data_IF_628995900071
#
_entry.id   IF_628995900071
#
_cell.length_a   1.000
_cell.length_b   1.000
_cell.length_c   1.000
_cell.angle_alpha   90.00
_cell.angle_beta   90.00
_cell.angle_gamma   90.00
#
_symmetry.space_group_name_H-M   'P 1'
#
loop_
_entity.id
_entity.type
_entity.pdbx_description
1 polymer ?
#
# COMPACT_ATOMS: atom_id res chain seq x y z
N UNK A 1 -33.79 7.63 0.46
CA UNK A 1 -32.85 7.97 -0.99
C UNK A 1 -32.10 8.13 -0.63
N UNK A 2 -32.00 9.54 -0.05
CA UNK A 2 -31.27 10.45 0.17
C UNK A 2 -29.77 10.17 1.00
N UNK A 3 -30.32 9.81 2.70
CA UNK A 3 -29.26 8.92 2.99
C UNK A 3 -28.51 7.59 2.93
N UNK A 4 -28.95 6.77 1.83
CA UNK A 4 -28.52 5.59 1.31
C UNK A 4 -28.18 6.11 0.30
N UNK A 5 -28.00 6.96 -0.72
CA UNK A 5 -26.69 8.00 -1.75
C UNK A 5 -25.47 8.50 -1.07
N UNK A 6 -25.79 9.14 0.34
CA UNK A 6 -24.48 9.90 1.23
C UNK A 6 -23.88 8.60 1.45
N UNK A 7 -24.78 7.72 2.25
CA UNK A 7 -24.09 6.35 2.45
C UNK A 7 -22.36 5.60 1.62
N UNK A 8 -23.51 5.46 -0.21
CA UNK A 8 -22.27 4.54 -0.80
C UNK A 8 -21.64 5.41 -1.34
N UNK A 9 -21.54 6.83 -1.68
CA UNK A 9 -20.92 7.67 -1.90
C UNK A 9 -20.16 8.44 -1.20
N UNK A 10 -20.22 8.58 -0.34
CA UNK A 10 -18.92 8.79 1.16
C UNK A 10 -18.26 7.08 1.28
N UNK A 11 -18.64 6.21 1.34
CA UNK A 11 -18.08 5.06 1.25
C UNK A 11 -16.87 5.19 0.14
N UNK A 12 -17.54 5.36 -0.93
CA UNK A 12 -16.73 5.48 -2.31
C UNK A 12 -15.60 6.77 -2.10
N UNK A 13 -15.84 7.49 -2.27
CA UNK A 13 -14.89 8.68 -1.77
C UNK A 13 -13.70 8.45 -0.64
N UNK A 14 -14.20 8.20 0.45
CA UNK A 14 -13.70 7.74 1.39
C UNK A 14 -12.44 6.28 1.23
N UNK A 15 -12.74 5.37 0.25
CA UNK A 15 -12.01 4.95 0.07
C UNK A 15 -11.02 5.21 -1.09
N UNK A 16 -11.55 6.26 -1.97
CA UNK A 16 -10.66 6.53 -2.73
C UNK A 16 -9.62 7.37 -2.26
N UNK A 17 -9.84 8.27 -1.43
CA UNK A 17 -9.18 9.12 -0.55
C UNK A 17 -7.98 8.29 0.39
N UNK A 18 -8.56 7.60 1.00
CA UNK A 18 -7.53 6.72 1.54
C UNK A 18 -6.38 5.85 0.74
N UNK A 19 -6.92 5.41 -0.75
CA UNK A 19 -5.85 4.88 -1.46
C UNK A 19 -4.54 5.90 -1.62
N UNK A 20 -5.61 6.94 -2.29
CA UNK A 20 -4.76 8.33 -2.95
C UNK A 20 -3.55 8.81 -1.38
N UNK A 21 -4.11 8.85 -0.88
CA UNK A 21 -3.40 9.45 0.97
C UNK A 21 -2.75 8.38 1.25
N UNK A 22 -3.09 7.14 1.22
CA UNK A 22 -2.03 6.19 1.56
C UNK A 22 -0.57 5.84 1.30
N UNK A 23 -1.17 5.62 -0.30
CA UNK A 23 -0.39 5.33 -1.95
C UNK A 23 1.12 6.13 -1.57
N UNK A 24 0.17 7.92 -1.46
CA UNK A 24 1.08 8.54 -1.70
C UNK A 24 1.95 8.91 -0.88
N UNK A 25 1.78 9.02 0.66
CA UNK A 25 2.35 9.42 1.86
C UNK A 25 3.46 7.63 1.45
N UNK A 26 3.11 6.82 1.05
CA UNK A 26 3.98 6.03 0.97
C UNK A 26 5.53 5.94 -0.25
N UNK A 27 4.51 6.59 -1.12
CA UNK A 27 5.83 6.79 -2.19
C UNK A 27 6.78 7.89 -1.81
N UNK A 28 6.53 8.42 -0.67
CA UNK A 28 8.17 8.95 -0.01
C UNK A 28 9.08 8.01 0.41
N UNK A 29 8.69 6.99 0.68
CA UNK A 29 9.25 6.22 1.57
C UNK A 29 9.98 5.04 0.29
N UNK A 30 9.12 4.59 -0.30
CA UNK A 30 9.50 3.79 -1.45
C UNK A 30 10.67 4.89 -2.76
N UNK A 31 10.26 6.05 -2.60
CA UNK A 31 11.49 7.09 -3.72
C UNK A 31 12.77 7.23 -3.03
N UNK A 32 12.95 7.04 -1.31
CA UNK A 32 13.82 7.46 -0.79
C UNK A 32 13.99 5.55 -0.93
N UNK A 33 14.00 4.93 -0.76
CA UNK A 33 14.66 3.21 -1.60
C UNK A 33 15.15 3.56 -2.83
N UNK A 34 14.46 4.04 -3.82
CA UNK A 34 14.64 3.79 -5.03
C UNK A 34 15.69 4.68 -5.64
N UNK A 35 15.74 6.00 -4.71
CA UNK A 35 17.02 6.71 -4.75
C UNK A 35 18.70 5.92 -4.30
N UNK A 36 18.30 5.74 -3.35
CA UNK A 36 19.37 4.51 -2.67
C UNK A 36 19.71 3.34 -3.70
N UNK A 37 18.84 2.54 -4.69
CA UNK A 37 19.27 1.67 -5.58
C UNK A 37 19.77 2.78 -6.80
N UNK A 38 19.61 3.36 -7.34
CA UNK A 38 20.16 4.10 -8.20
C UNK A 38 21.35 4.97 -8.15
N UNK A 39 21.32 5.36 -6.30
CA UNK A 39 22.94 6.02 -5.82
C UNK A 39 24.08 4.91 -6.10
N UNK A 40 23.42 3.00 -6.29
CA UNK A 40 23.86 2.14 -5.71
C UNK A 40 24.25 2.05 -4.14
N UNK A 41 24.00 2.80 -3.36
CA UNK A 41 23.73 2.63 -1.59
C UNK A 41 22.64 1.30 -1.46
N UNK A 42 23.70 0.26 -1.83
CA UNK A 42 22.60 -0.85 -1.00
C UNK A 42 23.03 -1.32 0.56
N UNK A 43 23.49 0.02 1.33
CA UNK A 43 23.22 -0.26 2.65
C UNK A 43 21.78 -0.18 3.38
N UNK A 44 21.12 -1.48 3.43
CA UNK A 44 19.91 -1.33 4.12
C UNK A 44 19.88 -2.62 5.07
N UNK A 45 18.37 -2.73 6.00
CA UNK A 45 18.20 -3.68 6.96
C UNK A 45 17.83 -4.86 6.18
N UNK A 46 18.38 -5.89 6.82
CA UNK A 46 18.08 -7.33 6.42
C UNK A 46 17.23 -7.88 7.49
N UNK A 47 16.11 -7.76 7.59
CA UNK A 47 15.28 -8.60 8.62
C UNK A 47 14.97 -9.99 8.48
N UNK A 48 14.93 -10.11 7.23
CA UNK A 48 14.47 -11.40 6.77
C UNK A 48 15.96 -12.63 6.44
N UNK A 49 17.03 -11.96 6.45
CA UNK A 49 18.53 -13.01 6.20
C UNK A 49 18.34 -13.03 4.46
N UNK A 50 17.65 -12.40 4.06
CA UNK A 50 18.08 -12.77 1.96
C UNK A 50 19.25 -11.70 1.88
N UNK A 51 20.09 -11.05 2.42
CA UNK A 51 20.41 -9.81 1.83
C UNK A 51 20.33 -9.03 1.86
N UNK A 52 20.83 -7.63 2.15
CA UNK A 52 20.86 -6.27 2.19
C UNK A 52 20.24 -6.03 0.85
N UNK A 53 21.15 -6.00 -0.41
CA UNK A 53 20.53 -5.64 -1.76
C UNK A 53 18.77 -6.37 -2.00
N UNK A 54 18.90 -7.78 -2.03
CA UNK A 54 17.09 -7.89 -2.45
C UNK A 54 16.65 -7.87 -0.93
N UNK A 55 16.84 -7.10 0.15
CA UNK A 55 15.88 -6.71 1.16
C UNK A 55 15.76 -5.33 0.69
N UNK A 56 16.43 -4.65 -0.01
CA UNK A 56 16.26 -2.99 -0.45
C UNK A 56 15.45 -3.26 -2.05
N UNK A 57 16.18 -4.17 -2.77
CA UNK A 57 14.68 -3.97 -3.75
C UNK A 57 13.78 -4.60 -3.69
N UNK A 58 13.08 -5.22 -2.73
CA UNK A 58 12.31 -5.77 -2.51
C UNK A 58 11.09 -4.82 -1.94
N UNK A 59 11.50 -3.73 -0.85
CA UNK A 59 10.60 -3.31 -0.19
C UNK A 59 10.37 -1.55 -1.05
N UNK A 60 11.64 -1.90 -2.32
CA UNK A 60 11.55 -0.15 -3.00
C UNK A 60 10.25 -0.19 -3.63
N UNK A 61 10.56 -1.99 -4.28
CA UNK A 61 9.22 -2.48 -5.01
C UNK A 61 7.85 -2.33 -4.75
N UNK A 62 7.91 -2.61 -3.11
CA UNK A 62 6.46 -2.70 -2.60
C UNK A 62 6.04 -1.30 -2.18
N UNK A 63 7.08 -0.82 -1.93
CA UNK A 63 7.13 0.69 -1.57
C UNK A 63 6.59 2.00 -2.71
N UNK A 64 6.97 1.49 -3.47
CA UNK A 64 7.15 2.46 -4.72
C UNK A 64 5.59 2.18 -5.97
N UNK A 65 6.32 1.08 -6.87
CA UNK A 65 5.40 0.27 -7.44
C UNK A 65 3.99 -0.33 -6.61
N UNK A 66 3.92 -0.88 -5.68
CA UNK A 66 2.61 -1.19 -5.50
C UNK A 66 1.93 -0.53 -5.23
N UNK A 67 2.51 0.87 -4.44
CA UNK A 67 1.75 2.32 -3.78
C UNK A 67 1.06 2.85 -5.07
N UNK A 68 1.61 2.80 -6.01
CA UNK A 68 0.91 3.48 -7.50
C UNK A 68 -0.11 2.45 -8.47
N UNK A 69 -0.50 1.49 -7.77
CA UNK A 69 -0.95 0.32 -8.46
C UNK A 69 -2.64 0.24 -7.32
N UNK A 70 -1.82 0.23 -5.89
CA UNK A 70 -2.97 1.04 -5.31
C UNK A 70 -3.77 2.40 -4.92
N UNK A 71 -2.63 3.20 -5.56
CA UNK A 71 -3.69 4.61 -5.43
C UNK A 71 -4.27 4.32 -6.96
N UNK A 72 -3.62 4.10 -7.81
CA UNK A 72 -4.46 3.66 -9.56
C UNK A 72 -5.96 3.26 -8.94
N UNK A 73 -6.08 2.16 -7.83
CA UNK A 73 -6.72 1.06 -7.44
C UNK A 73 -7.22 -0.13 -8.72
N UNK A 74 -5.81 -0.66 -8.89
CA UNK A 74 -5.45 -1.80 -10.33
C UNK A 74 -5.22 -3.24 -9.17
N UNK A 75 -6.03 -4.37 -9.12
CA UNK A 75 -5.52 -5.31 -8.42
C UNK A 75 -5.70 -4.97 -7.18
N UNK A 76 -6.19 -4.15 -6.57
CA UNK A 76 -5.84 -3.28 -5.00
C UNK A 76 -5.63 -4.45 -4.18
N UNK A 77 -6.46 -5.49 -3.90
CA UNK A 77 -6.36 -6.26 -3.15
C UNK A 77 -4.50 -6.84 -3.21
N UNK A 78 -3.75 -7.52 -4.28
CA UNK A 78 -2.97 -8.06 -4.42
C UNK A 78 -2.16 -6.52 -4.52
N UNK A 79 -2.15 -5.57 -5.08
CA UNK A 79 -1.03 -4.81 -4.79
C UNK A 79 -1.24 -4.46 -3.20
N UNK A 80 -1.81 -4.26 -2.23
CA UNK A 80 -1.47 -3.74 -1.23
C UNK A 80 -0.82 -4.97 -0.53
N UNK A 81 -0.81 -6.50 -1.09
CA UNK A 81 -0.02 -7.75 -0.41
C UNK A 81 1.38 -7.51 -0.03
N UNK A 82 2.58 -6.98 -0.92
CA UNK A 82 3.50 -6.12 -1.10
C UNK A 82 3.63 -5.49 0.58
N UNK A 83 2.84 -4.24 0.49
CA UNK A 83 2.80 -2.84 1.20
C UNK A 83 2.79 -3.57 3.09
N UNK A 84 1.82 -4.65 2.97
CA UNK A 84 1.34 -5.16 3.91
C UNK A 84 1.75 -6.31 4.59
N UNK A 85 2.92 -6.82 3.61
CA UNK A 85 3.79 -7.53 4.20
C UNK A 85 5.19 -6.79 4.65
N UNK A 86 5.52 -5.54 3.95
CA UNK A 86 6.96 -4.71 4.39
C UNK A 86 6.38 -3.78 5.84
N UNK A 87 4.98 -3.13 6.16
CA UNK A 87 4.84 -3.01 7.33
C UNK A 87 4.51 -3.80 8.39
N UNK A 88 4.40 -5.44 8.23
CA UNK A 88 4.20 -6.58 9.34
C UNK A 88 5.52 -6.41 9.24
N UNK A 89 6.74 -7.06 8.83
CA UNK A 89 8.41 -6.74 8.87
C UNK A 89 8.75 -5.65 9.66
N UNK A 90 8.77 -4.33 8.94
CA UNK A 90 8.75 -3.19 9.61
C UNK A 90 8.26 -3.37 10.99
N UNK A 91 7.30 -3.92 11.71
CA UNK A 91 6.40 -3.55 13.09
C UNK A 91 7.03 -4.45 13.91
N UNK A 92 7.20 -5.86 13.44
CA UNK A 92 7.11 -6.87 13.94
C UNK A 92 8.60 -7.86 14.33
N UNK A 93 9.31 -7.08 13.19
CA UNK A 93 10.63 -8.06 12.63
C UNK A 93 11.74 -6.79 13.06
N UNK A 94 11.80 -5.69 12.41
CA UNK A 94 12.69 -4.45 12.23
C UNK A 94 12.83 -3.50 13.75
N UNK A 95 11.46 -3.63 14.37
CA UNK A 95 10.80 -2.65 15.54
C UNK A 95 10.89 -3.70 16.33
N UNK A 96 10.56 -4.85 16.80
CA UNK A 96 10.44 -5.98 17.49
C UNK A 96 10.50 -5.67 18.95
N UNK A 97 11.15 -5.06 19.23
CA UNK A 97 12.03 -4.43 20.59
C UNK A 97 11.51 -3.16 20.81
N UNK A 98 11.37 -2.40 20.24
CA UNK A 98 10.95 -0.64 20.05
C UNK A 98 9.86 -0.45 20.71
N UNK A 99 9.83 0.78 21.56
CA UNK A 99 8.48 0.63 22.32
C UNK A 99 7.22 1.87 21.12
N UNK A 100 6.08 1.23 21.61
CA UNK A 100 5.16 1.59 20.56
C UNK A 100 5.49 2.66 19.90
N UNK A 101 5.68 3.94 20.18
CA UNK A 101 5.99 5.12 19.80
C UNK A 101 6.67 5.16 18.48
N UNK A 102 7.61 3.96 18.32
CA UNK A 102 8.48 3.61 16.67
C UNK A 102 7.81 2.83 15.84
N UNK A 103 6.76 2.07 16.52
CA UNK A 103 6.28 1.18 15.63
C UNK A 103 4.70 1.57 15.46
N UNK A 104 4.27 2.42 15.44
CA UNK A 104 3.10 3.03 15.19
C UNK A 104 2.49 3.54 14.09
N UNK A 105 3.56 4.31 13.39
CA UNK A 105 3.47 4.25 11.59
C UNK A 105 3.37 3.37 11.27
N UNK A 106 4.06 2.35 11.05
CA UNK A 106 4.30 0.65 10.38
C UNK A 106 2.87 0.01 10.74
N UNK A 107 1.93 0.61 11.88
CA UNK A 107 0.92 -0.33 12.34
C UNK A 107 0.03 0.23 11.68
N UNK A 108 -0.30 1.55 11.57
CA UNK A 108 -1.51 2.56 11.48
C UNK A 108 -1.01 1.98 9.57
N UNK A 109 0.00 2.06 8.83
CA UNK A 109 -0.45 1.63 7.52
C UNK A 109 -0.61 0.13 7.27
N UNK A 110 -0.63 -0.32 7.85
CA UNK A 110 -1.00 -2.45 8.01
C UNK A 110 -2.35 -1.99 8.22
N UNK A 111 -2.88 -1.25 9.48
CA UNK A 111 -4.33 -0.85 9.60
C UNK A 111 -4.90 -0.34 8.42
N UNK A 112 -4.26 0.03 7.49
CA UNK A 112 -4.69 0.84 6.04
C UNK A 112 -4.84 -0.07 5.16
N UNK A 113 -3.79 -1.19 4.92
CA UNK A 113 -3.73 -1.91 4.07
C UNK A 113 -4.45 -2.81 4.17
N UNK A 114 -4.80 -3.58 5.77
CA UNK A 114 -5.98 -4.71 5.46
C UNK A 114 -6.92 -4.04 5.71
N UNK A 115 -7.52 -2.47 6.06
CA UNK A 115 -8.88 -2.17 5.68
C UNK A 115 -8.96 -2.27 3.66
N UNK A 116 -7.94 -1.85 3.35
CA UNK A 116 -8.12 -1.35 1.62
C UNK A 116 -7.70 -3.41 1.04
N UNK A 117 -7.33 -4.12 1.85
CA UNK A 117 -7.19 -5.71 1.51
C UNK A 117 -8.53 -6.20 1.85
N UNK A 118 -9.48 -5.87 2.61
CA UNK A 118 -10.62 -6.38 2.67
C UNK A 118 -11.91 -5.46 2.15
N UNK A 119 -11.26 -4.65 1.99
CA UNK A 119 -12.80 -3.61 1.42
C UNK A 119 -12.24 -3.63 -0.07
N UNK A 120 -11.31 -3.87 -0.57
CA UNK A 120 -11.01 -3.19 -2.17
C UNK A 120 -10.68 -2.20 -2.54
N UNK A 121 -10.83 -1.76 -3.77
CA UNK A 121 -10.48 -0.44 -4.29
C UNK A 121 -11.92 0.39 -4.86
N UNK A 122 -12.91 -0.18 -4.38
CA UNK A 122 -14.11 0.81 -4.46
C UNK A 122 -14.49 1.12 -5.68
N UNK A 123 -15.48 1.73 -6.18
CA UNK A 123 -16.04 2.35 -7.22
C UNK A 123 -15.49 3.18 -8.06
N UNK A 124 -14.37 3.94 -7.61
CA UNK A 124 -13.56 5.21 -8.20
C UNK A 124 -12.38 3.88 -8.47
N UNK A 125 -12.47 2.74 -8.55
CA UNK A 125 -10.56 2.21 -8.75
C UNK A 125 -10.87 1.85 -10.52
N UNK A 126 -9.38 1.81 -10.83
CA UNK A 126 -9.61 0.96 -12.35
C UNK A 126 -10.00 -0.32 -12.95
N UNK A 127 -9.93 -0.85 -11.56
CA UNK A 127 -10.77 -2.40 -10.97
C UNK A 127 -12.08 -2.08 -11.53
N UNK A 128 -12.94 -1.20 -11.09
CA UNK A 128 -14.39 -1.04 -11.00
C UNK A 128 -14.58 -0.47 -12.68
N UNK A 129 -13.67 0.34 -12.96
CA UNK A 129 -13.75 0.72 -14.24
C UNK A 129 -13.60 -0.39 -15.62
N UNK A 130 -12.47 -1.00 -15.67
CA UNK A 130 -12.41 -2.01 -16.14
C UNK A 130 -13.81 -3.38 -16.18
N UNK A 131 -14.11 -3.38 -15.05
CA UNK A 131 -15.13 -4.51 -14.73
C UNK A 131 -16.48 -4.32 -15.72
N UNK A 132 -16.77 -2.51 -15.23
CA UNK A 132 -18.10 -2.26 -15.97
C UNK A 132 -17.78 -2.14 -17.92
N UNK A 133 -16.89 -1.68 -18.21
CA UNK A 133 -16.25 -1.73 -19.63
C UNK A 133 -16.90 -3.59 -20.12
N UNK A 134 -16.23 -4.26 -19.03
CA UNK A 134 -16.41 -5.57 -19.31
C UNK A 134 -17.71 -6.29 -20.12
N UNK A 135 -18.67 -5.81 -18.83
CA UNK A 135 -20.35 -5.55 -18.86
C UNK A 135 -20.94 -5.17 -20.30
N UNK A 136 -20.31 -4.12 -20.13
CA UNK A 136 -20.99 -3.39 -21.49
C UNK A 136 -20.95 -3.71 -23.00
N UNK A 137 -19.97 -4.60 -22.89
CA UNK A 137 -19.52 -4.99 -24.36
C UNK A 137 -19.98 -6.53 -24.39
N UNK A 138 -20.53 -7.00 -23.48
CA UNK A 138 -21.32 -8.75 -23.62
C UNK A 138 -23.20 -8.58 -24.23
#
# INVERSE_FOLDING_TARGET
>A
MFKRLFGELGQSIGLLVLRLASGGLMLTHGWSKLSMLFSGNFKFADPLGIGETPSLVLAALAEFVASLFVMAGLGTRIAVIPLWVTMAVAAFIVHADDPLIRKELALMYLTVYTVLFLTGGGRYSLDAYLAARRTAKR
#
